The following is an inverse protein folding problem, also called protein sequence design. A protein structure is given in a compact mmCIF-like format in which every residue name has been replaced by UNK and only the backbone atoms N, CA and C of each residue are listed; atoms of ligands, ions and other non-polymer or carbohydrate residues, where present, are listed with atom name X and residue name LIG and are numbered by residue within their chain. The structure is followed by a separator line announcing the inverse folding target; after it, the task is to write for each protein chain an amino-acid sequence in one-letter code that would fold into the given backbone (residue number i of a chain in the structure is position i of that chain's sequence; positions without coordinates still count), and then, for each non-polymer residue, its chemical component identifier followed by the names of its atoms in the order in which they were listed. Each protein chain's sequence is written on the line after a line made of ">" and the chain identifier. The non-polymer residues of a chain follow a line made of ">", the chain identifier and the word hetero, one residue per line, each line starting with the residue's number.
data_IF_981089904867
#
_entry.id   IF_981089904867
#
_cell.length_a   1.000
_cell.length_b   1.000
_cell.length_c   1.000
_cell.angle_alpha   90.00
_cell.angle_beta   90.00
_cell.angle_gamma   90.00
#
_symmetry.space_group_name_H-M   'P 1'
#
loop_
_entity.id
_entity.type
_entity.pdbx_description
1 polymer ?
#
# COMPACT_ATOMS: atom_id res chain seq x y z
N UNK A 1 -4.77 7.91 33.49
CA UNK A 1 -4.59 9.35 33.25
C UNK A 1 -3.10 9.47 32.27
N UNK A 2 -1.96 8.74 33.06
CA UNK A 2 -0.57 9.16 32.91
C UNK A 2 -0.41 7.77 31.73
N UNK A 3 -1.28 6.96 31.11
CA UNK A 3 -0.78 5.88 30.53
C UNK A 3 -1.42 6.54 29.08
N UNK A 4 -2.71 7.16 29.10
CA UNK A 4 -3.11 7.76 28.00
C UNK A 4 -2.29 8.58 27.33
N UNK A 5 -1.56 9.53 28.10
CA UNK A 5 -0.66 10.84 27.87
C UNK A 5 0.36 10.42 27.18
N UNK A 6 1.09 9.14 27.70
CA UNK A 6 2.30 8.58 27.00
C UNK A 6 1.97 7.50 25.95
N UNK A 7 0.77 6.79 25.49
CA UNK A 7 0.05 7.10 24.34
C UNK A 7 -0.13 7.78 23.31
N UNK A 8 -0.58 8.63 23.63
CA UNK A 8 -0.65 9.90 23.00
C UNK A 8 0.38 10.27 22.05
N UNK A 9 1.22 10.62 23.16
CA UNK A 9 2.69 10.99 22.44
C UNK A 9 3.67 10.23 22.21
N UNK A 10 3.28 8.56 22.01
CA UNK A 10 3.72 7.63 21.57
C UNK A 10 3.21 7.75 19.93
N UNK A 11 1.88 8.13 19.76
CA UNK A 11 1.02 7.40 18.67
C UNK A 11 1.30 9.11 17.68
N UNK A 12 1.87 10.04 18.24
CA UNK A 12 1.80 11.82 17.47
C UNK A 12 3.15 11.51 17.08
N UNK A 13 4.39 11.18 17.57
CA UNK A 13 5.85 11.22 17.23
C UNK A 13 6.01 10.25 16.04
N UNK A 14 6.44 10.49 15.07
CA UNK A 14 6.70 10.05 13.51
C UNK A 14 7.45 9.09 13.61
N UNK A 15 8.50 9.32 14.97
CA UNK A 15 9.65 8.69 15.19
C UNK A 15 9.43 7.49 15.83
N UNK A 16 8.32 7.27 16.73
CA UNK A 16 7.46 5.83 17.55
C UNK A 16 7.08 4.90 16.42
N UNK A 17 6.65 5.16 15.03
CA UNK A 17 5.81 4.93 14.33
C UNK A 17 7.24 3.40 13.40
N UNK A 18 7.99 4.88 13.14
CA UNK A 18 9.13 4.00 12.53
C UNK A 18 9.73 2.92 13.18
N UNK A 19 10.19 3.25 14.74
CA UNK A 19 10.86 2.19 15.51
C UNK A 19 10.04 0.87 15.95
N UNK A 20 8.74 1.35 15.91
CA UNK A 20 7.64 0.01 15.66
C UNK A 20 7.45 -0.95 14.83
N UNK A 21 7.88 0.01 13.28
CA UNK A 21 8.13 -0.87 12.25
C UNK A 21 8.82 -2.05 12.04
N UNK A 22 10.60 -1.43 12.64
CA UNK A 22 11.83 -1.68 12.43
C UNK A 22 11.89 -3.03 13.74
N UNK A 23 11.18 -2.53 14.51
CA UNK A 23 11.40 -3.79 15.53
C UNK A 23 10.25 -4.83 14.95
N UNK A 24 9.00 -4.50 14.39
CA UNK A 24 8.09 -5.74 13.73
C UNK A 24 8.93 -6.64 12.59
N UNK A 25 9.62 -5.59 12.00
CA UNK A 25 10.35 -6.64 11.37
C UNK A 25 11.66 -7.18 11.94
N UNK A 26 12.65 -6.77 12.38
CA UNK A 26 13.34 -7.56 12.82
C UNK A 26 12.89 -9.00 13.84
N UNK A 27 11.52 -8.85 14.33
CA UNK A 27 10.91 -9.72 15.10
C UNK A 27 10.27 -10.98 14.25
N UNK A 28 9.59 -10.54 12.93
CA UNK A 28 9.46 -11.27 12.15
C UNK A 28 10.27 -12.11 11.41
N UNK A 29 11.58 -11.43 11.38
CA UNK A 29 12.78 -12.16 10.13
C UNK A 29 13.28 -13.10 11.17
N UNK A 30 13.28 -12.72 13.37
CA UNK A 30 13.61 -13.93 13.69
C UNK A 30 12.68 -14.96 14.21
N UNK A 31 11.51 -14.69 13.77
CA UNK A 31 10.44 -16.08 13.88
C UNK A 31 10.38 -16.83 12.93
N UNK A 32 10.52 -16.07 11.81
CA UNK A 32 10.46 -16.83 10.08
C UNK A 32 12.16 -17.93 10.08
N UNK A 33 12.93 -17.44 10.38
CA UNK A 33 14.22 -18.02 10.75
C UNK A 33 14.63 -18.82 11.76
N UNK A 34 13.84 -19.14 12.35
CA UNK A 34 13.55 -20.01 14.11
C UNK A 34 12.75 -21.29 13.71
N UNK A 35 12.98 -21.59 14.73
CA UNK A 35 12.10 -23.73 14.89
C UNK A 35 10.67 -22.85 14.96
N UNK A 36 10.36 -21.58 15.41
CA UNK A 36 8.82 -21.23 15.14
C UNK A 36 8.43 -20.97 13.89
N UNK A 37 9.08 -20.55 12.67
CA UNK A 37 8.80 -20.20 11.08
C UNK A 37 7.69 -21.18 11.09
N UNK A 38 7.70 -22.50 10.64
CA UNK A 38 6.58 -23.40 10.85
C UNK A 38 4.94 -23.22 11.34
N UNK A 39 5.76 -23.16 12.97
CA UNK A 39 4.45 -22.47 13.43
C UNK A 39 3.54 -21.47 12.98
N UNK A 40 4.25 -20.60 12.50
CA UNK A 40 3.96 -19.09 12.13
C UNK A 40 3.44 -19.05 11.13
N UNK A 41 4.00 -19.65 9.68
CA UNK A 41 3.42 -20.18 9.12
C UNK A 41 1.93 -21.07 8.53
N UNK A 42 1.73 -22.11 9.72
CA UNK A 42 0.56 -22.75 9.82
C UNK A 42 -0.76 -21.27 10.10
N UNK A 43 -0.35 -20.36 11.19
CA UNK A 43 -1.36 -19.55 11.67
C UNK A 43 -1.43 -18.48 10.16
N UNK A 44 -0.28 -18.02 9.83
CA UNK A 44 -0.88 -17.55 8.72
C UNK A 44 -1.77 -17.64 7.06
N UNK A 45 -1.54 -19.21 7.07
CA UNK A 45 -2.02 -20.31 6.33
C UNK A 45 -3.66 -20.69 6.92
N UNK A 46 -4.14 -20.47 8.32
CA UNK A 46 -5.29 -20.30 8.93
C UNK A 46 -6.44 -19.90 8.11
N UNK A 47 -7.32 -20.38 7.92
CA UNK A 47 -9.10 -19.80 7.54
C UNK A 47 -9.40 -19.18 8.46
N UNK A 48 -9.85 -18.06 7.78
CA UNK A 48 -11.04 -17.22 8.87
C UNK A 48 -11.87 -16.79 7.93
N UNK A 49 -13.13 -17.15 8.27
CA UNK A 49 -14.21 -15.89 7.63
C UNK A 49 -15.73 -16.72 7.82
N UNK A 50 -16.34 -16.68 6.75
CA UNK A 50 -17.58 -17.05 6.46
C UNK A 50 -17.68 -18.05 4.94
N UNK A 51 -18.03 -18.84 4.54
CA UNK A 51 -18.65 -19.17 3.43
C UNK A 51 -19.65 -18.80 2.73
N UNK A 52 -20.68 -18.06 3.41
CA UNK A 52 -21.79 -17.10 2.99
C UNK A 52 -21.47 -16.31 2.09
N UNK A 53 -20.52 -16.00 2.03
CA UNK A 53 -20.05 -14.06 1.76
C UNK A 53 -18.98 -14.42 0.34
N UNK A 54 -18.57 -16.20 0.29
CA UNK A 54 -17.39 -16.46 -0.34
C UNK A 54 -15.97 -15.58 0.24
N UNK A 55 -16.00 -15.34 1.58
CA UNK A 55 -14.56 -14.73 2.06
C UNK A 55 -14.24 -15.46 3.46
N UNK A 56 -14.06 -16.84 3.22
CA UNK A 56 -12.83 -17.74 3.97
C UNK A 56 -11.97 -17.66 3.77
N UNK A 57 -11.19 -16.62 3.91
CA UNK A 57 -9.24 -16.91 3.25
C UNK A 57 -8.87 -17.02 4.25
N UNK A 58 -7.12 -17.46 4.48
CA UNK A 58 -6.20 -17.40 4.59
C UNK A 58 -5.93 -16.08 5.48
N UNK A 59 -5.50 -15.85 6.52
CA UNK A 59 -4.87 -14.65 7.38
C UNK A 59 -3.88 -13.81 6.78
N UNK A 60 -3.49 -14.90 6.46
CA UNK A 60 -2.20 -14.12 5.02
C UNK A 60 -3.01 -13.23 4.06
N UNK A 61 -4.36 -13.77 3.34
CA UNK A 61 -5.04 -12.92 2.74
C UNK A 61 -5.43 -11.97 2.79
N UNK A 62 -5.76 -12.10 4.21
CA UNK A 62 -6.78 -10.67 5.04
C UNK A 62 -5.78 -9.46 5.39
N UNK A 63 -4.85 -9.93 5.76
CA UNK A 63 -3.20 -8.88 5.65
C UNK A 63 -3.01 -8.08 4.42
N UNK A 64 -3.06 -9.34 3.41
CA UNK A 64 -2.29 -8.13 1.98
C UNK A 64 -3.26 -7.62 1.30
N UNK A 65 -4.68 -8.29 1.55
CA UNK A 65 -5.86 -7.70 0.85
C UNK A 65 -6.68 -6.69 1.55
N UNK A 66 -6.92 -6.96 2.80
CA UNK A 66 -7.68 -6.08 3.94
C UNK A 66 -6.96 -5.24 3.92
N UNK A 67 -6.09 -5.37 5.21
CA UNK A 67 -5.27 -4.32 5.88
C UNK A 67 -4.55 -3.91 5.30
N UNK A 68 -3.82 -4.33 4.15
CA UNK A 68 -3.36 -3.36 2.85
C UNK A 68 -4.00 -2.79 2.14
N UNK A 69 -5.92 -2.93 2.02
CA UNK A 69 -7.00 -1.97 1.70
C UNK A 69 -6.52 -0.85 2.08
N UNK A 70 -6.52 -0.77 3.63
CA UNK A 70 -6.53 0.45 4.41
C UNK A 70 -5.30 1.32 4.79
N UNK A 71 -4.32 0.53 4.43
CA UNK A 71 -3.24 0.94 4.43
C UNK A 71 -3.47 1.95 2.97
N UNK A 72 -3.30 1.49 1.64
CA UNK A 72 -3.75 2.51 0.33
C UNK A 72 -4.80 3.27 0.44
N UNK A 73 -5.86 3.07 1.42
CA UNK A 73 -6.64 4.42 1.41
C UNK A 73 -5.85 5.70 1.88
N UNK A 74 -5.02 5.69 3.01
CA UNK A 74 -4.27 6.33 3.60
C UNK A 74 -3.13 7.01 2.54
N UNK A 75 -2.47 6.23 1.84
CA UNK A 75 -1.79 6.23 0.55
C UNK A 75 -2.67 6.99 -0.20
N UNK A 76 -3.74 6.81 -0.80
CA UNK A 76 -4.75 7.27 -1.45
C UNK A 76 -4.78 9.08 -0.85
N UNK A 77 -5.23 8.91 0.00
CA UNK A 77 -5.51 10.48 0.36
C UNK A 77 -4.31 11.51 0.50
N UNK A 78 -2.79 10.74 1.08
CA UNK A 78 -1.94 11.50 1.06
C UNK A 78 -1.42 12.11 -0.77
N UNK A 79 -1.36 11.06 -1.67
CA UNK A 79 -1.53 11.09 -3.05
C UNK A 79 -2.79 12.74 -3.31
N UNK A 80 -3.75 12.20 -3.46
CA UNK A 80 -4.31 13.53 -3.27
C UNK A 80 -4.15 14.66 -2.82
N UNK A 81 -4.26 14.59 -1.65
CA UNK A 81 -3.17 16.23 -0.95
C UNK A 81 -2.49 16.57 -1.81
N UNK A 82 -1.05 15.74 -2.20
CA UNK A 82 -0.18 15.85 -2.59
C UNK A 82 -0.07 16.75 -3.99
N UNK A 83 -1.34 15.83 -4.71
CA UNK A 83 -1.76 16.71 -5.88
C UNK A 83 -1.92 17.52 -6.09
N UNK A 84 -2.94 18.24 -4.86
CA UNK A 84 -4.34 19.75 -4.70
C UNK A 84 -3.12 20.47 -4.28
N UNK A 85 -2.72 20.28 -2.87
CA UNK A 85 -1.69 21.23 -2.42
C UNK A 85 -0.41 20.95 -2.39
N UNK A 86 0.50 19.68 -2.42
CA UNK A 86 1.70 19.70 -2.47
C UNK A 86 2.67 19.78 -3.61
N UNK A 87 4.02 19.07 -3.25
CA UNK A 87 4.93 19.15 -4.21
C UNK A 87 4.37 18.59 -5.94
N UNK A 88 3.46 17.59 -5.98
CA UNK A 88 2.77 17.06 -7.16
C UNK A 88 2.10 17.66 -7.84
N UNK A 89 1.81 19.20 -7.13
CA UNK A 89 0.60 20.16 -7.72
C UNK A 89 1.15 20.85 -8.64
N UNK A 90 2.50 20.83 -9.39
CA UNK A 90 2.72 21.41 -10.09
C UNK A 90 3.95 20.35 -11.09
N UNK A 91 3.72 20.49 -12.77
CA UNK A 91 4.43 19.40 -13.23
C UNK A 91 5.96 20.10 -13.13
N UNK A 92 6.29 21.31 -12.54
CA UNK A 92 7.84 21.51 -12.55
C UNK A 92 8.56 21.02 -10.80
N UNK A 93 7.78 21.10 -10.00
CA UNK A 93 8.03 20.56 -8.91
C UNK A 93 7.90 19.01 -8.84
N UNK A 94 7.02 18.54 -9.53
CA UNK A 94 7.02 17.02 -9.56
C UNK A 94 7.92 15.99 -10.50
N UNK A 95 8.39 16.99 -11.55
CA UNK A 95 9.39 16.25 -12.48
C UNK A 95 10.40 15.16 -11.73
N UNK A 96 11.02 15.91 -10.83
CA UNK A 96 13.00 15.95 -10.35
C UNK A 96 11.75 14.10 -9.45
N UNK A 97 11.00 13.94 -8.62
CA UNK A 97 10.40 13.30 -7.95
C UNK A 97 9.91 11.70 -8.46
N UNK A 98 9.03 12.49 -9.75
CA UNK A 98 8.76 11.56 -10.79
C UNK A 98 9.82 10.56 -11.49
N UNK A 99 10.69 11.38 -12.10
CA UNK A 99 11.87 10.87 -12.79
C UNK A 99 12.88 10.08 -11.86
N UNK A 100 12.68 10.27 -10.78
CA UNK A 100 13.63 9.71 -9.97
C UNK A 100 12.33 8.32 -9.80
N UNK A 101 11.49 8.22 -9.35
CA UNK A 101 10.63 7.35 -9.00
C UNK A 101 11.03 6.19 -10.24
N UNK A 102 10.68 6.46 -11.14
CA UNK A 102 10.65 5.86 -12.39
C UNK A 102 12.40 5.55 -12.86
N UNK A 103 13.32 6.05 -12.19
CA UNK A 103 14.69 5.23 -12.46
C UNK A 103 14.59 4.07 -11.25
N UNK A 104 14.44 4.64 -9.98
CA UNK A 104 13.84 3.60 -8.97
C UNK A 104 13.28 2.30 -9.09
N UNK A 105 12.37 2.60 -10.14
CA UNK A 105 11.88 1.23 -10.21
C UNK A 105 11.98 0.46 -11.71
N UNK A 106 12.28 0.79 -12.46
CA UNK A 106 12.84 0.65 -13.55
C UNK A 106 14.07 -0.09 -13.44
N UNK A 107 15.37 0.66 -12.93
CA UNK A 107 16.72 0.03 -12.58
C UNK A 107 17.25 -0.86 -11.72
N UNK A 108 16.28 -1.60 -10.69
CA UNK A 108 16.26 -2.60 -10.08
C UNK A 108 15.27 -4.11 -10.91
N UNK A 109 14.26 -3.28 -11.49
CA UNK A 109 13.67 -4.29 -12.10
C UNK A 109 14.52 -5.06 -13.57
N UNK A 110 14.94 -4.50 -13.71
CA UNK A 110 16.11 -4.43 -15.24
C UNK A 110 16.52 -5.08 -14.98
N UNK A 111 17.71 -5.40 -13.26
CA UNK A 111 19.04 -5.71 -12.92
C UNK A 111 18.06 -7.17 -12.28
N UNK A 112 17.03 -7.05 -11.86
CA UNK A 112 16.55 -8.52 -11.59
C UNK A 112 16.11 -9.04 -12.75
N UNK A 113 15.15 -8.74 -14.20
CA UNK A 113 15.40 -9.84 -15.12
C UNK A 113 16.32 -9.90 -15.83
N UNK A 114 17.30 -9.13 -15.81
CA UNK A 114 18.57 -9.71 -16.55
C UNK A 114 19.65 -11.00 -15.55
N UNK A 115 19.36 -11.12 -14.86
CA UNK A 115 19.90 -12.33 -13.67
C UNK A 115 19.32 -13.15 -13.58
N UNK A 116 17.83 -13.19 -13.17
CA UNK A 116 16.92 -14.37 -13.28
C UNK A 116 16.08 -14.66 -14.69
N UNK A 117 15.73 -14.03 -16.12
CA UNK A 117 15.42 -14.31 -17.41
C UNK A 117 15.83 -15.89 -17.35
N UNK A 118 14.99 -16.52 -18.18
CA UNK A 118 15.09 -17.80 -18.09
C UNK A 118 15.32 -18.73 -17.20
N UNK A 119 14.93 -18.46 -15.93
CA UNK A 119 14.46 -19.23 -14.38
C UNK A 119 12.75 -19.31 -14.38
N UNK A 120 12.79 -19.79 -13.34
CA UNK A 120 11.30 -20.18 -12.88
C UNK A 120 10.86 -18.68 -11.66
N UNK A 121 12.36 -17.91 -11.45
CA UNK A 121 11.79 -16.85 -10.65
C UNK A 121 11.64 -15.46 -11.46
N UNK A 122 12.01 -15.47 -12.97
CA UNK A 122 12.05 -14.56 -14.09
C UNK A 122 10.55 -13.76 -13.21
N UNK A 123 9.19 -13.89 -13.22
CA UNK A 123 8.18 -13.30 -12.86
C UNK A 123 8.12 -12.62 -11.78
N UNK A 124 8.89 -12.48 -11.06
CA UNK A 124 9.81 -11.46 -9.46
C UNK A 124 10.21 -10.57 -9.84
N UNK A 125 9.98 -9.68 -11.20
CA UNK A 125 11.20 -8.56 -12.38
C UNK A 125 10.65 -7.57 -11.25
N UNK A 126 9.20 -7.39 -10.56
CA UNK A 126 8.37 -6.52 -9.68
C UNK A 126 8.85 -6.35 -8.75
N UNK A 127 9.16 -7.44 -7.91
CA UNK A 127 9.52 -7.47 -6.49
C UNK A 127 10.39 -6.33 -6.09
N UNK A 128 11.39 -5.75 -6.49
CA UNK A 128 12.52 -4.77 -6.33
C UNK A 128 12.21 -3.69 -6.77
N UNK A 129 11.09 -3.28 -7.01
CA UNK A 129 10.73 -2.12 -7.61
C UNK A 129 9.88 -1.06 -6.81
N UNK A 130 9.19 -2.01 -5.64
CA UNK A 130 8.65 -1.77 -4.59
C UNK A 130 9.23 -0.45 -3.65
N UNK A 131 8.79 0.59 -2.74
CA UNK A 131 9.24 0.97 -1.67
C UNK A 131 8.38 1.03 -1.05
N UNK A 132 8.82 0.91 0.62
CA UNK A 132 8.02 1.23 1.77
C UNK A 132 8.62 2.37 2.63
N UNK A 133 7.64 3.46 2.01
CA UNK A 133 7.20 4.76 2.57
C UNK A 133 7.20 5.26 4.03
N UNK A 134 7.04 4.00 4.90
CA UNK A 134 6.96 4.08 6.19
C UNK A 134 8.12 3.94 6.54
N UNK A 135 8.63 2.73 6.29
CA UNK A 135 10.53 2.65 6.40
C UNK A 135 11.14 3.31 6.38
N UNK A 136 11.15 4.22 4.99
CA UNK A 136 12.04 4.97 4.79
C UNK A 136 11.51 6.34 4.97
N UNK A 137 10.45 6.78 5.61
CA UNK A 137 10.39 8.30 6.29
C UNK A 137 10.73 7.66 8.13
N UNK A 138 11.00 6.23 8.62
CA UNK A 138 10.99 6.41 10.08
C UNK A 138 12.77 6.46 10.09
N UNK A 139 13.56 6.04 8.65
CA UNK A 139 14.69 5.94 8.78
C UNK A 139 15.36 7.28 9.03
N UNK A 140 14.21 8.28 7.99
CA UNK A 140 15.41 9.55 7.86
C UNK A 140 14.53 10.24 8.90
N UNK A 141 13.56 10.07 9.63
CA UNK A 141 12.84 10.58 11.28
C UNK A 141 13.96 10.14 12.37
N UNK A 142 14.83 8.90 12.36
CA UNK A 142 15.04 8.74 13.40
C UNK A 142 17.15 9.67 13.08
N UNK A 143 17.14 10.25 12.23
CA UNK A 143 18.40 11.26 11.93
C UNK A 143 18.12 12.36 12.40
N UNK A 144 16.37 12.65 12.26
CA UNK A 144 16.15 13.91 13.00
C UNK A 144 16.62 15.27 12.45
N UNK A 145 17.00 16.44 13.46
CA UNK A 145 17.44 17.65 12.87
C UNK A 145 18.25 17.46 11.42
N UNK A 146 19.16 17.03 11.54
CA UNK A 146 20.58 16.79 10.40
C UNK A 146 19.78 16.57 9.36
N UNK A 147 18.69 15.87 9.12
CA UNK A 147 18.03 16.00 7.60
C UNK A 147 17.55 17.22 6.88
N UNK A 148 17.78 18.05 6.16
CA UNK A 148 16.81 19.00 5.40
C UNK A 148 15.35 18.41 5.19
N UNK A 149 14.51 19.33 5.63
CA UNK A 149 13.18 19.39 5.33
C UNK A 149 12.66 18.91 3.98
N UNK A 150 13.23 19.50 2.64
CA UNK A 150 13.30 19.33 1.52
C UNK A 150 13.34 17.84 1.13
N UNK A 151 14.52 17.18 1.38
CA UNK A 151 14.70 15.97 1.46
C UNK A 151 13.61 15.14 2.10
N UNK A 152 13.15 15.33 2.70
CA UNK A 152 11.77 14.54 3.46
C UNK A 152 10.95 14.96 2.66
N UNK A 153 10.49 15.89 1.89
CA UNK A 153 9.21 16.52 1.27
C UNK A 153 9.37 15.54 -0.02
N UNK A 154 11.09 15.70 -0.53
CA UNK A 154 11.49 14.84 -1.77
C UNK A 154 10.63 13.69 -1.83
N UNK A 155 11.34 13.19 -0.20
CA UNK A 155 11.25 11.65 -0.33
C UNK A 155 9.62 11.25 -0.09
N UNK A 156 8.89 11.71 0.25
CA UNK A 156 7.75 11.51 0.38
C UNK A 156 6.85 11.60 -1.24
N UNK A 157 7.17 12.32 -1.68
CA UNK A 157 7.13 12.88 -3.13
C UNK A 157 7.26 11.72 -4.20
N UNK A 158 8.47 10.88 -4.02
CA UNK A 158 9.44 10.03 -4.61
C UNK A 158 8.61 8.81 -4.78
N UNK A 159 8.44 8.41 -2.94
CA UNK A 159 7.88 7.14 -2.64
C UNK A 159 5.82 7.28 -2.91
N UNK A 160 5.11 8.44 -2.92
CA UNK A 160 4.16 8.20 -3.61
C UNK A 160 4.19 8.18 -5.24
N UNK A 161 4.91 8.52 -5.80
CA UNK A 161 5.14 8.13 -7.45
C UNK A 161 5.35 6.81 -7.52
N UNK A 162 6.22 6.32 -7.01
CA UNK A 162 6.58 4.80 -6.85
C UNK A 162 5.57 3.89 -6.15
N UNK A 163 4.67 4.30 -5.41
CA UNK A 163 3.29 3.21 -4.97
C UNK A 163 2.66 3.28 -6.19
N UNK A 164 2.40 4.54 -6.70
CA UNK A 164 1.72 4.81 -7.91
C UNK A 164 2.01 3.55 -9.18
N UNK A 165 2.93 3.68 -9.31
CA UNK A 165 3.96 3.34 -10.29
C UNK A 165 3.72 1.44 -10.03
N UNK A 166 4.35 0.76 -8.80
CA UNK A 166 3.88 -0.39 -8.12
C UNK A 166 2.71 -0.79 -8.47
N UNK A 167 1.81 -0.14 -7.95
CA UNK A 167 0.29 -0.76 -8.14
C UNK A 167 -0.16 -0.80 -9.67
N UNK A 168 -0.10 0.01 -10.33
CA UNK A 168 -0.08 -0.39 -11.54
C UNK A 168 0.24 -1.41 -12.83
N UNK A 169 2.16 -1.63 -11.85
CA UNK A 169 2.65 -2.71 -12.50
C UNK A 169 1.89 -4.09 -12.11
N UNK A 170 1.75 -4.13 -11.25
CA UNK A 170 0.72 -5.14 -10.23
C UNK A 170 -0.51 -5.35 -11.07
N UNK A 171 -1.24 -4.17 -11.06
CA UNK A 171 -2.54 -4.52 -11.96
C UNK A 171 -2.59 -4.88 -13.27
N UNK A 172 -1.22 -4.60 -14.40
CA UNK A 172 -1.01 -4.95 -15.70
C UNK A 172 -0.49 -6.50 -15.55
N UNK A 173 0.10 -6.69 -14.60
CA UNK A 173 1.55 -7.77 -14.97
C UNK A 173 1.08 -9.14 -14.53
N UNK A 174 0.40 -8.68 -13.00
CA UNK A 174 -0.07 -10.13 -12.20
C UNK A 174 -1.45 -9.94 -11.95
N UNK A 175 -2.15 -9.43 -12.62
CA UNK A 175 -3.88 -10.49 -12.82
C UNK A 175 -3.81 -11.66 -13.67
N UNK A 176 -3.77 -12.81 -13.15
CA UNK A 176 -4.14 -13.84 -13.66
C UNK A 176 -5.46 -13.93 -14.69
N UNK A 177 -6.68 -13.80 -13.70
CA UNK A 177 -7.86 -14.17 -14.44
C UNK A 177 -8.76 -12.53 -13.58
N UNK A 178 -9.52 -12.27 -15.04
CA UNK A 178 -10.35 -11.08 -14.82
C UNK A 178 -11.64 -11.86 -15.21
N UNK A 179 -12.70 -11.50 -13.78
CA UNK A 179 -13.91 -11.47 -13.71
C UNK A 179 -15.07 -10.26 -14.38
N UNK A 180 -15.24 -10.33 -15.68
CA UNK A 180 -15.96 -8.91 -15.94
C UNK A 180 -16.67 -8.30 -15.34
N UNK A 181 -17.57 -9.30 -14.80
CA UNK A 181 -18.70 -8.84 -14.07
C UNK A 181 -18.92 -8.26 -12.82
N UNK A 182 -17.74 -8.72 -11.66
CA UNK A 182 -17.32 -8.20 -10.77
C UNK A 182 -16.46 -6.72 -11.24
N UNK A 183 -15.54 -7.06 -12.04
CA UNK A 183 -14.82 -5.73 -12.69
C UNK A 183 -16.21 -4.15 -12.88
N UNK A 184 -17.04 -4.90 -13.71
CA UNK A 184 -18.13 -4.03 -13.86
C UNK A 184 -18.82 -3.43 -12.88
N UNK A 185 -19.10 -4.41 -11.66
CA UNK A 185 -19.82 -3.81 -10.30
C UNK A 185 -18.53 -2.80 -9.79
N UNK A 186 -17.01 -3.21 -9.84
CA UNK A 186 -16.67 -2.78 -8.99
C UNK A 186 -16.27 -0.74 -9.67
N UNK A 187 -16.52 -0.72 -10.96
CA UNK A 187 -16.58 0.38 -11.77
C UNK A 187 -17.59 0.75 -11.53
N UNK A 188 -19.22 0.36 -11.63
CA UNK A 188 -20.22 1.40 -11.09
C UNK A 188 -20.26 1.71 -9.46
N UNK A 189 -19.46 0.96 -8.84
CA UNK A 189 -19.08 1.13 -7.76
C UNK A 189 -18.23 2.71 -7.53
N UNK A 190 -17.09 3.04 -8.24
CA UNK A 190 -16.70 3.96 -8.27
C UNK A 190 -17.25 5.13 -9.08
N UNK A 191 -18.52 5.17 -9.72
CA UNK A 191 -19.07 6.04 -9.91
C UNK A 191 -19.75 6.65 -9.18
N UNK A 192 -19.90 5.66 -8.63
CA UNK A 192 -21.29 5.98 -7.61
C UNK A 192 -20.60 7.09 -6.30
N UNK A 193 -19.22 6.48 -6.14
CA UNK A 193 -19.00 6.97 -5.07
C UNK A 193 -18.29 8.73 -6.03
N UNK A 194 -17.84 8.65 -7.04
CA UNK A 194 -17.59 10.01 -7.62
C UNK A 194 -18.74 11.17 -8.11
N UNK A 195 -20.00 10.48 -8.03
CA UNK A 195 -21.42 10.99 -7.69
C UNK A 195 -21.41 11.58 -6.36
N UNK A 196 -21.72 10.74 -5.24
CA UNK A 196 -21.33 10.99 -3.88
C UNK A 196 -20.54 12.33 -3.94
N UNK A 197 -18.99 12.36 -3.90
CA UNK A 197 -18.18 13.24 -4.36
C UNK A 197 -18.36 14.88 -5.05
N UNK A 198 -19.59 14.42 -6.53
CA UNK A 198 -19.76 15.41 -6.94
C UNK A 198 -21.05 16.53 -6.21
N UNK A 199 -22.11 15.71 -5.47
CA UNK A 199 -22.93 16.26 -4.77
C UNK A 199 -22.88 16.48 -3.42
N UNK A 200 -21.25 16.77 -3.09
CA UNK A 200 -20.54 17.38 -1.70
C UNK A 200 -21.42 16.74 -0.53
N UNK A 201 -21.48 14.83 -0.60
CA UNK A 201 -21.37 14.06 0.30
C UNK A 201 -20.20 14.30 1.42
N UNK A 202 -20.58 14.70 2.63
CA UNK A 202 -19.17 15.20 3.08
C UNK A 202 -19.17 14.08 4.70
N UNK A 203 -20.16 13.41 4.70
CA UNK A 203 -20.37 12.27 5.55
C UNK A 203 -19.77 10.53 5.23
N UNK A 204 -18.31 10.88 5.86
CA UNK A 204 -17.41 9.61 5.84
C UNK A 204 -18.03 8.08 5.50
N UNK A 205 -19.29 8.35 6.35
CA UNK A 205 -19.93 6.72 6.26
C UNK A 205 -20.20 6.56 4.86
N UNK A 206 -20.82 7.49 4.52
CA UNK A 206 -21.47 7.52 2.57
C UNK A 206 -20.33 6.89 1.61
N UNK A 207 -19.14 6.70 2.26
CA UNK A 207 -17.79 6.50 1.21
C UNK A 207 -17.72 5.31 1.76
N UNK A 208 -17.15 4.95 3.06
CA UNK A 208 -16.94 3.74 3.91
C UNK A 208 -17.58 2.33 3.24
N UNK A 209 -18.42 2.91 3.61
CA UNK A 209 -19.75 1.19 3.35
C UNK A 209 -19.82 0.78 1.81
N UNK A 210 -19.83 1.96 0.68
CA UNK A 210 -19.47 1.86 -0.87
C UNK A 210 -18.29 1.09 -0.89
N UNK A 211 -17.15 1.80 -0.20
CA UNK A 211 -15.73 0.97 -0.18
C UNK A 211 -15.65 -0.12 -0.08
N UNK A 212 -15.77 -0.78 1.40
CA UNK A 212 -16.20 -2.44 1.29
C UNK A 212 -16.79 -2.45 0.45
N UNK A 213 -18.06 -2.19 -0.27
CA UNK A 213 -18.11 -2.77 -1.34
C UNK A 213 -17.48 -2.97 -2.81
N UNK A 214 -17.31 -2.01 -2.83
CA UNK A 214 -15.81 -2.04 -4.10
C UNK A 214 -14.86 -2.41 -4.17
N UNK A 215 -14.34 -3.14 -2.53
CA UNK A 215 -13.06 -3.74 -2.29
C UNK A 215 -13.74 -5.45 -2.63
N UNK A 216 -14.70 -5.70 -2.19
CA UNK A 216 -14.99 -7.01 -2.10
C UNK A 216 -15.20 -7.63 -3.82
N UNK A 217 -15.77 -6.40 -4.59
CA UNK A 217 -16.12 -6.51 -5.86
C UNK A 217 -14.74 -6.58 -6.48
N UNK A 218 -13.72 -5.75 -6.23
CA UNK A 218 -12.08 -5.53 -6.94
C UNK A 218 -12.16 -6.91 -6.62
N UNK A 219 -11.79 -7.79 -5.10
CA UNK A 219 -11.05 -8.67 -5.02
C UNK A 219 -11.56 -9.82 -5.65
N UNK A 220 -12.86 -10.27 -6.10
CA UNK A 220 -13.51 -11.26 -6.98
C UNK A 220 -13.39 -11.05 -8.35
N UNK A 221 -12.99 -9.35 -8.47
CA UNK A 221 -12.62 -9.55 -10.39
C UNK A 221 -11.59 -9.68 -10.73
N UNK A 222 -10.47 -9.89 -10.08
CA UNK A 222 -9.11 -10.80 -10.00
C UNK A 222 -7.83 -9.92 -9.85
N UNK A 223 -8.44 -8.64 -10.08
CA UNK A 223 -7.66 -7.23 -9.95
C UNK A 223 -7.42 -7.42 -8.57
N UNK A 224 -5.62 -6.60 -7.91
CA UNK A 224 -5.56 -6.56 -6.64
C UNK A 224 -6.39 -5.82 -5.83
N UNK A 225 -7.59 -6.48 -4.48
CA UNK A 225 -8.12 -5.75 -3.70
C UNK A 225 -7.72 -4.03 -3.18
N UNK A 226 -6.14 -3.88 -2.94
CA UNK A 226 -5.80 -3.12 -2.38
C UNK A 226 -6.19 -2.26 -3.28
N UNK A 227 -6.19 -1.96 -4.60
CA UNK A 227 -6.54 -0.82 -5.59
C UNK A 227 -7.78 -0.17 -5.20
N UNK A 228 -8.72 -0.70 -4.46
CA UNK A 228 -9.83 -0.11 -4.28
C UNK A 228 -9.46 0.66 -2.68
N UNK A 229 -8.79 0.63 -2.11
CA UNK A 229 -8.24 1.85 -1.24
C UNK A 229 -7.89 2.84 -1.74
N UNK A 230 -7.02 2.90 -2.57
CA UNK A 230 -6.47 4.18 -3.38
C UNK A 230 -7.73 4.86 -4.39
N UNK A 231 -8.70 4.25 -4.80
CA UNK A 231 -9.82 4.68 -5.60
C UNK A 231 -10.68 5.37 -4.84
N UNK A 232 -10.35 4.77 -3.04
CA UNK A 232 -11.70 5.56 -2.44
C UNK A 232 -11.73 6.62 -2.19
#
# INVERSE_FOLDING_TARGET
>A
MVITDYFRKFIHNSQSSGILLIICVAVSLLIANSSLGPAFQNLLDTKIGTEMFDLNYSVSIWINDGLMAIFFLLVGLEIKREIVEGELSSLKNASLPIVAAVGGMVVPALIYFFFNNGTEYANGWAIPMATDIAFSLAIISLLGKSVPVSLKIFLTALAIVDDLGAIMVIAIFYTDQIHWSYLGLSALMVLFLALLNFFNFKKHIFYLIPGILLWYFMHHSGIHATIAGVLL
#
